data_IF_658840694043
#
_entry.id   IF_658840694043
#
_cell.length_a   1.000
_cell.length_b   1.000
_cell.length_c   1.000
_cell.angle_alpha   90.00
_cell.angle_beta   90.00
_cell.angle_gamma   90.00
#
_symmetry.space_group_name_H-M   'P 1'
#
loop_
_entity.id
_entity.type
_entity.pdbx_description
1 polymer ?
#
# COMPACT_ATOMS: atom_id res chain seq x y z
N UNK A 1 -23.84 6.04 -37.54
CA UNK A 1 -23.64 7.55 -37.07
C UNK A 1 -22.72 7.22 -36.20
N UNK A 2 -21.75 8.49 -36.53
CA UNK A 2 -20.26 8.57 -35.99
C UNK A 2 -20.61 9.43 -34.77
N UNK A 3 -20.18 9.12 -32.75
CA UNK A 3 -20.79 9.65 -32.13
C UNK A 3 -19.98 11.03 -32.15
N UNK A 4 -20.31 12.31 -31.26
CA UNK A 4 -20.31 13.42 -31.50
C UNK A 4 -19.45 13.52 -30.13
N UNK A 5 -19.18 12.39 -29.63
CA UNK A 5 -18.46 12.57 -28.01
C UNK A 5 -17.07 11.73 -28.03
N UNK A 6 -15.99 13.35 -27.79
CA UNK A 6 -14.70 13.26 -27.76
C UNK A 6 -14.35 11.69 -27.53
N UNK A 7 -13.43 11.06 -27.72
CA UNK A 7 -13.08 9.94 -27.14
C UNK A 7 -13.40 8.78 -27.16
N UNK A 8 -15.09 8.44 -28.04
CA UNK A 8 -15.68 7.52 -27.92
C UNK A 8 -15.12 6.57 -28.87
N UNK A 9 -14.65 5.11 -28.30
CA UNK A 9 -14.39 4.03 -29.08
C UNK A 9 -14.83 2.76 -28.87
N UNK A 10 -15.29 1.78 -30.12
CA UNK A 10 -16.22 0.48 -30.13
C UNK A 10 -15.48 -0.56 -28.32
N UNK A 11 -16.44 -1.07 -27.93
CA UNK A 11 -16.83 -1.09 -26.57
C UNK A 11 -15.79 -2.99 -26.70
N UNK A 12 -14.42 -2.82 -26.31
CA UNK A 12 -13.34 -3.84 -26.18
C UNK A 12 -13.78 -4.19 -24.51
N UNK A 13 -13.36 -5.57 -24.60
CA UNK A 13 -13.71 -5.96 -23.28
C UNK A 13 -12.24 -6.01 -22.44
N UNK A 14 -12.06 -6.77 -21.27
CA UNK A 14 -11.31 -6.48 -20.32
C UNK A 14 -9.86 -6.42 -20.78
N UNK A 15 -8.86 -5.43 -20.28
CA UNK A 15 -7.18 -5.49 -20.50
C UNK A 15 -6.89 -6.23 -18.81
N UNK A 16 -5.60 -6.47 -19.96
CA UNK A 16 -4.63 -7.08 -18.39
C UNK A 16 -4.48 -6.46 -17.39
N UNK A 17 -4.76 -4.98 -17.02
CA UNK A 17 -4.94 -4.54 -15.72
C UNK A 17 -6.39 -4.83 -15.42
N UNK A 18 -6.82 -4.91 -15.53
CA UNK A 18 -8.58 -5.44 -15.28
C UNK A 18 -8.48 -6.85 -14.35
N UNK A 19 -7.73 -7.52 -15.50
CA UNK A 19 -7.72 -8.92 -14.81
C UNK A 19 -6.83 -9.52 -13.43
N UNK A 20 -5.69 -8.57 -13.37
CA UNK A 20 -4.95 -8.31 -12.87
C UNK A 20 -5.24 -8.11 -11.75
N UNK A 21 -6.22 -6.88 -11.70
CA UNK A 21 -7.00 -6.19 -10.05
C UNK A 21 -7.77 -6.69 -9.26
N UNK A 22 -8.45 -7.93 -10.44
CA UNK A 22 -9.82 -8.90 -9.57
C UNK A 22 -9.10 -9.88 -9.32
N UNK A 23 -7.79 -10.46 -9.62
CA UNK A 23 -6.94 -12.08 -8.98
C UNK A 23 -6.03 -11.17 -7.65
N UNK A 24 -5.68 -9.66 -7.81
CA UNK A 24 -4.73 -9.62 -6.91
C UNK A 24 -5.70 -8.52 -5.35
N UNK A 25 -6.87 -7.82 -5.72
CA UNK A 25 -6.91 -7.49 -4.66
C UNK A 25 -7.48 -8.46 -3.31
N UNK A 26 -7.99 -9.31 -3.78
CA UNK A 26 -8.17 -10.22 -2.18
C UNK A 26 -6.99 -10.57 -1.55
N UNK A 27 -6.52 -11.42 -2.59
CA UNK A 27 -4.91 -11.81 -1.52
C UNK A 27 -4.21 -10.26 -0.84
N UNK A 28 -4.44 -9.20 -1.29
CA UNK A 28 -3.61 -8.28 -1.00
C UNK A 28 -4.57 -7.72 -0.05
N UNK A 29 -5.33 -7.47 0.53
CA UNK A 29 -6.18 -7.22 1.33
C UNK A 29 -6.33 -8.02 2.87
N UNK A 30 -6.46 -9.55 2.09
CA UNK A 30 -6.06 -10.59 3.27
C UNK A 30 -4.91 -10.43 3.90
N UNK A 31 -3.36 -10.57 3.23
CA UNK A 31 -2.02 -10.43 3.83
C UNK A 31 -2.05 -8.70 4.51
N UNK A 32 -2.86 -7.87 4.14
CA UNK A 32 -2.60 -6.44 4.70
C UNK A 32 -3.23 -6.41 6.13
N UNK A 33 -4.58 -7.25 5.73
CA UNK A 33 -5.15 -7.20 7.60
C UNK A 33 -4.43 -8.00 8.38
N UNK A 34 -4.07 -9.43 8.38
CA UNK A 34 -2.98 -9.98 8.74
C UNK A 34 -1.47 -9.20 9.10
N UNK A 35 -0.80 -8.43 8.09
CA UNK A 35 0.24 -7.43 8.72
C UNK A 35 -0.34 -6.78 9.67
N UNK A 36 -1.33 -5.88 9.79
CA UNK A 36 -1.72 -5.24 10.93
C UNK A 36 -2.16 -5.80 12.22
N UNK A 37 -2.77 -6.95 12.05
CA UNK A 37 -2.99 -7.91 13.01
C UNK A 37 -1.67 -8.27 13.74
N UNK A 38 -0.60 -8.79 12.92
CA UNK A 38 1.07 -9.24 13.86
C UNK A 38 1.68 -7.89 14.65
N UNK A 39 1.54 -6.59 13.78
CA UNK A 39 2.00 -5.54 14.38
C UNK A 39 1.58 -5.25 15.70
N UNK A 40 -0.52 -4.94 15.45
CA UNK A 40 -0.48 -5.32 16.87
C UNK A 40 -0.54 -6.32 18.03
N UNK A 41 -0.25 -7.41 17.75
CA UNK A 41 -0.06 -8.22 18.66
C UNK A 41 1.89 -8.15 19.17
N UNK A 42 2.57 -7.89 18.31
CA UNK A 42 3.94 -7.13 18.61
C UNK A 42 4.14 -5.99 19.94
N UNK A 43 3.31 -5.32 19.47
CA UNK A 43 2.77 -3.83 19.88
C UNK A 43 2.56 -3.87 21.66
N UNK A 44 1.22 -5.14 21.68
CA UNK A 44 0.52 -5.46 23.00
C UNK A 44 1.89 -6.20 23.41
N UNK A 45 2.60 -7.02 23.20
CA UNK A 45 3.52 -7.93 23.75
C UNK A 45 4.61 -6.69 24.54
N UNK A 46 5.35 -5.94 23.14
CA UNK A 46 6.09 -5.04 24.32
C UNK A 46 5.39 -3.80 24.93
N UNK A 47 4.18 -3.84 25.15
CA UNK A 47 3.33 -2.87 25.84
C UNK A 47 3.40 -3.83 27.42
N UNK A 48 2.75 -4.77 27.46
CA UNK A 48 3.22 -5.94 29.15
C UNK A 48 4.53 -5.71 29.15
N UNK A 49 5.70 -5.82 28.61
CA UNK A 49 7.14 -5.82 28.83
C UNK A 49 7.70 -4.77 29.47
N UNK A 50 7.03 -3.29 29.85
CA UNK A 50 7.08 -2.53 30.75
C UNK A 50 7.45 -2.38 32.11
N UNK A 51 6.90 -3.61 32.74
CA UNK A 51 7.54 -3.67 33.83
C UNK A 51 8.94 -3.85 34.17
N UNK A 52 9.62 -4.43 33.72
CA UNK A 52 11.29 -4.93 33.67
C UNK A 52 12.06 -3.35 33.66
N UNK A 53 11.52 -2.06 33.19
CA UNK A 53 12.21 -0.81 33.49
C UNK A 53 12.71 0.12 34.36
N UNK A 54 12.11 -0.73 35.73
CA UNK A 54 12.30 -0.24 37.19
C UNK A 54 13.38 -0.75 37.51
N UNK A 55 14.26 -1.86 36.93
CA UNK A 55 15.63 -3.04 37.12
C UNK A 55 16.87 -2.41 36.91
N UNK A 56 17.99 -2.22 37.22
CA UNK A 56 19.03 -1.51 36.93
C UNK A 56 19.96 -2.70 35.62
N UNK A 57 19.67 -4.14 35.79
CA UNK A 57 19.65 -4.90 34.69
C UNK A 57 18.71 -4.93 33.94
N UNK A 58 17.56 -4.88 33.72
CA UNK A 58 16.41 -4.81 33.12
C UNK A 58 16.60 -3.42 31.68
N UNK A 59 16.86 -2.17 32.59
CA UNK A 59 16.91 -1.16 31.34
C UNK A 59 17.62 -1.61 30.36
N UNK A 60 18.48 -2.00 30.36
CA UNK A 60 19.37 -2.53 29.39
C UNK A 60 18.88 -3.59 28.08
N UNK A 61 18.80 -4.43 28.55
CA UNK A 61 18.07 -5.63 27.81
C UNK A 61 16.52 -5.10 27.47
N UNK A 62 16.04 -3.96 28.00
CA UNK A 62 14.82 -3.52 27.14
C UNK A 62 14.99 -2.59 26.39
N UNK A 63 15.93 -1.76 26.54
CA UNK A 63 16.02 -0.65 25.43
C UNK A 63 16.57 -1.15 24.06
N UNK A 64 16.99 -2.46 24.00
CA UNK A 64 17.68 -3.21 22.66
C UNK A 64 15.96 -4.00 21.92
N UNK A 65 15.47 -4.61 23.29
CA UNK A 65 14.02 -5.35 22.72
C UNK A 65 13.12 -3.99 22.41
N UNK A 66 12.69 -3.21 23.16
CA UNK A 66 11.95 -1.90 23.05
C UNK A 66 12.49 -0.99 21.35
N UNK A 67 13.46 -1.02 20.74
CA UNK A 67 13.53 -0.72 19.91
C UNK A 67 13.79 -1.56 18.46
N UNK A 68 13.96 -2.91 18.74
CA UNK A 68 13.75 -4.03 17.60
C UNK A 68 11.94 -4.05 18.01
N UNK A 69 10.90 -3.84 18.86
CA UNK A 69 9.69 -4.07 18.69
C UNK A 69 8.74 -2.99 17.94
N UNK A 70 9.89 -1.48 18.50
CA UNK A 70 9.29 -0.83 17.48
C UNK A 70 9.38 -0.77 15.87
N UNK A 71 10.68 -1.00 15.49
CA UNK A 71 11.22 -1.44 14.08
C UNK A 71 10.21 -2.53 13.52
N UNK A 72 9.94 -3.63 14.05
CA UNK A 72 9.15 -4.64 14.10
C UNK A 72 7.26 -4.20 13.25
N UNK A 73 7.26 -3.78 14.49
CA UNK A 73 5.70 -3.02 14.55
C UNK A 73 5.33 -1.88 13.33
N UNK A 74 6.91 -1.17 13.46
CA UNK A 74 6.48 -0.14 12.04
C UNK A 74 6.70 -0.85 11.02
N UNK A 75 7.44 -2.03 10.63
CA UNK A 75 7.38 -2.63 9.48
C UNK A 75 5.87 -3.41 9.18
N UNK A 76 5.55 -4.36 10.00
CA UNK A 76 4.34 -4.86 9.72
C UNK A 76 3.04 -4.30 9.91
N UNK A 77 3.12 -2.52 10.47
CA UNK A 77 2.01 -1.86 9.91
C UNK A 77 1.65 -1.15 8.80
N UNK A 78 3.01 -0.16 8.44
CA UNK A 78 3.06 0.08 7.38
C UNK A 78 2.96 -0.90 5.99
N UNK A 79 3.85 -2.10 6.05
CA UNK A 79 3.06 -3.28 4.82
C UNK A 79 1.65 -3.16 5.21
N UNK A 80 0.72 -3.61 6.09
CA UNK A 80 -0.21 -3.39 5.83
C UNK A 80 -1.07 -3.11 5.48
N UNK A 81 -0.84 -1.67 5.85
CA UNK A 81 -1.54 -0.63 5.75
C UNK A 81 -1.58 -0.51 4.03
N UNK A 82 -0.16 -0.55 3.82
CA UNK A 82 -0.12 -0.13 1.88
C UNK A 82 -0.76 -1.46 1.19
N UNK A 83 -0.89 -2.62 1.53
CA UNK A 83 -1.39 -3.75 1.46
C UNK A 83 -2.70 -3.30 0.68
N UNK A 84 -3.12 -2.93 2.30
CA UNK A 84 -4.79 -2.11 2.37
C UNK A 84 -5.62 -1.23 1.64
N UNK A 85 -4.33 -0.31 1.09
CA UNK A 85 -4.79 0.69 0.51
C UNK A 85 -4.68 0.12 -0.84
N UNK A 86 -3.75 -0.67 -1.21
CA UNK A 86 -3.59 -1.18 -2.64
C UNK A 86 -4.95 -2.03 -2.85
N UNK A 87 -5.40 -2.76 -2.24
CA UNK A 87 -6.45 -3.54 -2.52
C UNK A 87 -7.60 -2.53 -2.71
N UNK A 88 -7.74 -1.78 -2.40
CA UNK A 88 -8.95 -0.69 -1.89
C UNK A 88 -8.58 0.04 -3.55
N UNK A 89 -7.32 0.29 -4.22
CA UNK A 89 -6.97 0.78 -5.56
C UNK A 89 -7.65 -0.34 -6.32
N UNK A 90 -7.65 -1.86 -6.21
CA UNK A 90 -7.94 -2.28 -7.10
C UNK A 90 -9.39 -2.78 -7.43
N UNK A 91 -10.07 -2.88 -6.25
CA UNK A 91 -10.96 -2.69 -5.92
C UNK A 91 -11.94 -1.67 -6.75
N UNK A 92 -11.21 -0.30 -6.36
CA UNK A 92 -12.01 0.70 -7.34
C UNK A 92 -11.45 0.70 -8.81
N UNK A 93 -10.57 0.15 -9.52
CA UNK A 93 -10.38 -0.30 -10.69
C UNK A 93 -11.52 -0.97 -11.36
N UNK A 94 -11.72 -2.20 -10.40
CA UNK A 94 -13.30 -2.96 -10.90
C UNK A 94 -14.38 -2.11 -11.30
N UNK A 95 -14.15 -1.28 -9.76
CA UNK A 95 -15.19 -0.33 -9.93
C UNK A 95 -15.53 0.40 -11.61
N UNK A 96 -14.40 1.10 -12.06
CA UNK A 96 -14.56 1.59 -13.34
C UNK A 96 -14.86 0.80 -14.36
N UNK A 97 -14.64 -0.58 -14.10
CA UNK A 97 -14.58 -1.63 -15.21
C UNK A 97 -16.24 -1.83 -15.09
N UNK A 98 -17.21 -2.32 -14.26
CA UNK A 98 -18.65 -2.43 -13.87
C UNK A 98 -19.48 -0.97 -14.12
N UNK A 99 -19.09 -0.37 -13.81
CA UNK A 99 -19.20 1.48 -14.33
C UNK A 99 -19.56 1.20 -16.00
N UNK A 100 -18.47 0.77 -16.89
CA UNK A 100 -17.98 0.42 -17.91
C UNK A 100 -18.92 -0.52 -18.79
N UNK A 101 -19.39 -1.43 -18.03
CA UNK A 101 -20.25 -2.87 -18.20
C UNK A 101 -21.38 -2.23 -18.37
N UNK A 102 -22.02 -1.78 -16.98
CA UNK A 102 -23.38 -1.38 -16.85
C UNK A 102 -23.56 -0.05 -18.22
N UNK A 103 -22.51 0.69 -18.35
CA UNK A 103 -23.20 2.04 -19.47
C UNK A 103 -23.15 1.24 -20.63
N UNK A 104 -22.61 -0.27 -21.19
CA UNK A 104 -22.79 -0.85 -22.37
C UNK A 104 -23.90 -1.03 -22.18
N UNK A 105 -24.59 -2.04 -21.06
CA UNK A 105 -25.95 -2.37 -21.00
C UNK A 105 -27.11 -1.65 -21.38
N UNK A 106 -26.47 -0.98 -20.65
CA UNK A 106 -28.01 0.37 -21.05
C UNK A 106 -27.81 1.06 -22.23
N UNK A 107 -26.62 1.39 -23.42
CA UNK A 107 -26.77 1.40 -24.68
C UNK A 107 -27.47 0.67 -25.40
N UNK A 108 -26.67 -0.48 -25.13
CA UNK A 108 -27.91 -1.49 -26.00
C UNK A 108 -29.07 -2.22 -25.75
N UNK A 109 -29.55 -1.84 -24.57
CA UNK A 109 -30.76 -1.70 -24.43
C UNK A 109 -31.73 -0.19 -25.00
N UNK A 110 -31.14 0.90 -25.36
CA UNK A 110 -31.75 2.16 -26.09
C UNK A 110 -31.80 1.18 -27.77
N UNK A 111 -30.92 0.13 -27.73
CA UNK A 111 -30.78 -0.19 -29.76
C UNK A 111 -29.59 0.55 -30.39
N UNK A 112 -28.57 0.87 -29.44
CA UNK A 112 -27.79 1.60 -29.97
C UNK A 112 -26.50 0.90 -29.29
N UNK A 113 -25.20 0.80 -30.95
CA UNK A 113 -24.09 0.04 -30.91
C UNK A 113 -23.50 0.92 -29.46
N UNK A 114 -22.67 -0.17 -28.87
CA UNK A 114 -22.50 0.07 -27.52
C UNK A 114 -20.67 1.06 -27.96
N UNK A 115 -20.76 2.07 -27.24
CA UNK A 115 -19.70 3.11 -27.14
C UNK A 115 -18.86 3.13 -25.75
N UNK A 116 -17.42 3.33 -25.36
CA UNK A 116 -16.60 3.13 -24.08
C UNK A 116 -15.53 4.75 -24.45
N UNK A 117 -15.47 4.72 -23.36
CA UNK A 117 -14.39 5.84 -23.39
C UNK A 117 -12.90 5.31 -23.34
N UNK A 118 -12.21 5.74 -24.39
CA UNK A 118 -10.78 5.80 -24.80
C UNK A 118 -10.32 5.32 -23.00
N UNK A 119 -9.76 4.96 -22.39
CA UNK A 119 -9.02 4.35 -21.33
C UNK A 119 -7.97 5.76 -20.85
N UNK A 120 -8.55 6.94 -20.30
CA UNK A 120 -7.61 7.81 -19.67
C UNK A 120 -6.26 7.45 -19.69
N UNK A 121 -5.61 8.53 -19.30
CA UNK A 121 -3.96 8.17 -19.04
C UNK A 121 -4.01 7.86 -17.55
N UNK A 122 -4.77 8.66 -16.69
CA UNK A 122 -5.02 8.24 -15.43
C UNK A 122 -5.37 6.83 -15.01
N UNK A 123 -6.55 5.94 -15.54
CA UNK A 123 -6.44 4.74 -15.25
C UNK A 123 -5.42 3.81 -15.89
N UNK A 124 -4.67 4.58 -17.20
CA UNK A 124 -3.60 3.56 -17.36
C UNK A 124 -2.30 2.80 -16.50
N UNK A 125 -1.87 4.52 -15.81
CA UNK A 125 -0.69 4.96 -14.61
C UNK A 125 -1.02 4.17 -13.61
N UNK A 126 -2.35 4.55 -12.76
CA UNK A 126 -2.52 4.21 -11.78
C UNK A 126 -1.92 2.63 -10.65
N UNK A 127 -2.35 1.39 -12.09
CA UNK A 127 -1.48 0.13 -11.67
C UNK A 127 -0.21 0.57 -11.32
N UNK A 128 0.67 0.74 -12.07
CA UNK A 128 1.98 1.34 -12.10
C UNK A 128 2.42 2.07 -10.51
N UNK A 129 1.67 2.56 -10.57
CA UNK A 129 2.19 3.54 -9.57
C UNK A 129 1.38 3.04 -7.98
N UNK A 130 0.36 2.65 -8.07
CA UNK A 130 0.16 1.66 -7.07
C UNK A 130 1.35 0.45 -6.54
N UNK A 131 1.78 -0.27 -8.01
CA UNK A 131 2.73 -1.19 -7.57
C UNK A 131 4.04 -0.69 -7.09
N UNK A 132 4.33 0.19 -7.45
CA UNK A 132 5.86 0.98 -7.13
C UNK A 132 5.60 1.58 -5.65
N UNK A 133 4.66 2.10 -5.44
CA UNK A 133 4.14 2.32 -3.48
C UNK A 133 4.36 0.95 -2.87
N UNK A 134 3.97 -0.03 -3.30
CA UNK A 134 3.76 -1.37 -2.56
C UNK A 134 5.15 -2.06 -2.83
N UNK A 135 6.01 -1.60 -3.36
CA UNK A 135 7.52 -1.90 -3.68
C UNK A 135 8.03 -1.58 -3.01
N UNK A 136 7.96 0.14 -2.63
CA UNK A 136 8.51 0.69 -1.70
C UNK A 136 7.96 0.38 -0.27
N UNK A 137 7.28 -0.10 0.20
CA UNK A 137 6.45 -0.50 1.37
C UNK A 137 7.45 -2.11 1.98
N UNK A 138 7.67 -2.82 0.58
CA UNK A 138 8.23 -4.29 0.88
C UNK A 138 9.78 -4.10 1.01
N UNK A 139 10.42 -2.87 0.44
CA UNK A 139 11.60 -2.45 0.62
C UNK A 139 11.73 -2.01 2.44
N UNK A 140 10.55 -0.89 2.72
CA UNK A 140 10.99 -0.50 3.83
C UNK A 140 10.49 -1.80 4.83
N UNK A 141 9.74 -2.74 4.86
CA UNK A 141 9.47 -3.91 5.75
C UNK A 141 10.98 -4.50 5.96
N UNK A 142 11.49 -4.74 4.69
CA UNK A 142 12.58 -5.94 4.57
C UNK A 142 13.74 -5.41 5.72
N UNK A 143 14.00 -3.74 5.22
CA UNK A 143 15.13 -3.29 6.13
C UNK A 143 14.38 -2.96 7.58
N UNK A 144 13.25 -2.75 7.98
CA UNK A 144 13.00 -2.50 9.08
C UNK A 144 13.46 -4.25 10.00
N UNK A 145 12.83 -5.02 9.34
CA UNK A 145 13.85 -6.65 9.50
C UNK A 145 14.37 -6.51 10.01
N UNK A 146 15.29 -6.29 8.93
CA UNK A 146 17.23 -6.53 9.01
C UNK A 146 17.48 -5.56 10.58
N UNK A 147 16.66 -3.98 10.32
CA UNK A 147 17.09 -3.49 11.27
C UNK A 147 16.56 -3.73 12.57
N UNK A 148 15.81 -4.61 13.24
CA UNK A 148 15.39 -4.93 14.19
C UNK A 148 16.34 -6.08 14.71
N UNK A 149 16.98 -6.91 13.32
CA UNK A 149 17.66 -8.54 13.72
C UNK A 149 18.94 -7.74 14.59
N UNK A 150 19.26 -7.48 13.74
CA UNK A 150 20.70 -6.34 14.26
C UNK A 150 20.79 -5.67 15.32
N UNK A 151 19.73 -4.85 15.91
CA UNK A 151 19.61 -4.22 17.39
C UNK A 151 19.35 -5.32 18.49
N UNK A 152 18.61 -6.51 17.88
CA UNK A 152 18.09 -7.32 18.95
C UNK A 152 19.27 -8.16 18.97
N UNK A 153 20.21 -8.57 17.80
CA UNK A 153 21.44 -9.00 18.52
C UNK A 153 22.77 -8.64 19.40
N UNK A 154 22.04 -7.70 19.45
CA UNK A 154 23.41 -7.12 20.40
C UNK A 154 23.20 -6.78 21.95
N UNK A 155 24.69 -7.22 22.94
CA UNK A 155 24.53 -7.10 24.21
C UNK A 155 23.84 -6.60 24.99
N UNK A 156 23.04 -6.20 25.74
CA UNK A 156 22.68 -5.21 26.82
C UNK A 156 23.78 -4.46 27.38
N UNK A 157 24.44 -5.18 27.72
CA UNK A 157 25.57 -3.89 28.35
C UNK A 157 26.40 -3.30 27.16
N UNK A 158 26.44 -3.40 25.89
CA UNK A 158 27.23 -2.63 24.49
C UNK A 158 25.89 -1.59 24.55
N UNK A 159 24.81 -1.81 24.59
CA UNK A 159 23.44 -0.86 24.49
C UNK A 159 23.79 0.14 25.76
N UNK A 160 24.30 0.69 26.62
CA UNK A 160 24.11 1.61 27.50
C UNK A 160 25.86 1.85 27.65
N UNK A 161 26.47 1.19 27.65
CA UNK A 161 28.09 1.04 28.06
C UNK A 161 28.95 0.79 26.29
N UNK A 162 28.95 1.93 25.87
CA UNK A 162 29.79 1.54 24.66
C UNK A 162 31.41 0.74 24.58
N UNK A 163 32.49 1.26 26.31
CA UNK A 163 33.43 0.71 26.61
C UNK A 163 33.00 -0.79 26.36
N UNK A 164 32.09 -1.45 26.61
CA UNK A 164 31.56 -2.53 26.76
C UNK A 164 31.12 -3.41 25.14
N UNK A 165 30.83 -2.62 24.65
CA UNK A 165 30.48 -3.16 22.94
C UNK A 165 32.25 -3.78 22.07
N UNK A 166 31.62 -4.73 21.69
CA UNK A 166 32.55 -4.93 20.30
C UNK A 166 32.60 -4.06 19.18
N UNK A 167 32.84 -3.90 18.30
CA UNK A 167 33.20 -3.41 16.79
C UNK A 167 32.00 -3.59 16.29
N UNK A 168 31.71 -5.17 16.31
CA UNK A 168 30.28 -5.60 15.69
C UNK A 168 28.93 -5.04 16.27
N UNK A 169 29.08 -4.39 17.58
CA UNK A 169 28.19 -3.97 18.39
C UNK A 169 27.80 -2.94 18.00
N UNK A 170 28.94 -1.82 18.03
CA UNK A 170 29.02 -0.46 17.39
C UNK A 170 28.34 -0.62 16.16
N UNK A 171 28.43 -1.40 14.88
CA UNK A 171 28.10 -1.35 13.43
C UNK A 171 26.68 -1.94 13.44
N UNK A 172 26.25 -2.48 14.38
CA UNK A 172 25.26 -3.06 14.27
C UNK A 172 24.04 -2.33 15.26
N UNK A 173 24.37 -1.07 16.23
CA UNK A 173 23.43 -0.08 16.38
C UNK A 173 23.42 1.23 15.83
N UNK A 174 25.08 1.08 14.65
CA UNK A 174 25.07 2.55 13.52
C UNK A 174 24.03 2.26 12.57
N UNK A 175 24.15 0.80 12.67
CA UNK A 175 23.00 0.19 11.63
C UNK A 175 21.63 0.57 11.61
N UNK A 176 21.15 0.05 12.81
CA UNK A 176 19.86 0.12 12.91
C UNK A 176 19.23 1.68 13.45
N UNK A 177 20.50 2.83 14.01
CA UNK A 177 20.05 3.75 14.23
C UNK A 177 19.99 4.83 12.93
N UNK A 178 20.86 4.30 11.74
CA UNK A 178 20.71 4.63 10.39
C UNK A 178 19.16 4.34 9.76
N UNK A 179 19.07 3.47 9.75
CA UNK A 179 17.51 2.80 9.12
C UNK A 179 16.21 3.83 10.15
N UNK A 180 16.36 3.34 11.15
CA UNK A 180 15.10 4.38 12.39
C UNK A 180 14.94 5.43 11.40
N UNK A 181 16.38 6.43 11.22
CA UNK A 181 16.14 8.20 10.85
C UNK A 181 15.30 7.94 9.52
N UNK A 182 15.85 6.86 8.46
CA UNK A 182 15.33 7.25 6.59
C UNK A 182 13.61 6.37 6.88
N UNK A 183 13.70 5.09 7.67
CA UNK A 183 12.96 4.35 7.93
C UNK A 183 11.45 4.63 7.94
N UNK A 184 11.04 5.78 8.86
CA UNK A 184 9.41 6.83 8.45
C UNK A 184 8.91 7.29 7.04
N UNK A 185 10.22 8.36 6.96
CA UNK A 185 10.32 8.72 5.57
C UNK A 185 10.23 7.83 4.54
N UNK A 186 10.41 7.00 4.23
CA UNK A 186 10.45 6.16 2.96
C UNK A 186 8.99 4.97 3.18
N UNK A 187 8.54 4.64 4.48
CA UNK A 187 7.13 4.04 4.24
C UNK A 187 5.81 5.21 3.93
N UNK A 188 6.10 6.77 4.80
CA UNK A 188 5.08 7.37 4.10
C UNK A 188 5.31 7.49 2.61
N UNK A 189 6.87 7.68 1.99
CA UNK A 189 6.52 7.66 0.71
C UNK A 189 5.73 6.39 0.13
N UNK A 190 6.27 5.52 0.42
CA UNK A 190 5.03 4.10 0.01
C UNK A 190 4.17 4.10 0.12
N UNK A 191 3.41 4.92 1.14
CA UNK A 191 2.00 5.24 1.15
C UNK A 191 1.29 6.11 0.32
N UNK A 192 1.87 7.21 0.24
CA UNK A 192 1.73 8.75 -0.49
C UNK A 192 1.59 8.31 -1.98
N UNK A 193 2.14 7.37 -2.74
CA UNK A 193 2.15 6.90 -3.95
C UNK A 193 0.81 5.73 -4.04
N UNK A 194 0.95 4.98 -3.04
CA UNK A 194 -0.93 4.43 -2.92
C UNK A 194 -1.89 4.92 -2.77
N UNK A 195 -1.78 6.18 -1.93
CA UNK A 195 -2.59 7.13 -2.11
C UNK A 195 -2.75 7.86 -3.38
N UNK A 196 -2.29 8.31 -4.10
CA UNK A 196 -1.83 9.07 -5.23
C UNK A 196 -2.43 8.14 -6.49
N UNK A 197 -2.15 6.79 -6.28
CA UNK A 197 -3.09 5.75 -7.35
C UNK A 197 -5.03 6.12 -7.15
N UNK A 198 -4.60 5.90 -5.90
CA UNK A 198 -6.43 5.85 -5.19
C UNK A 198 -6.75 6.91 -6.02
N UNK A 199 -6.19 8.63 -5.92
CA UNK A 199 -7.06 9.77 -6.96
C UNK A 199 -6.64 9.83 -7.72
N UNK A 200 -5.73 9.15 -9.02
CA UNK A 200 -5.71 8.76 -10.38
C UNK A 200 -7.31 8.05 -10.59
N UNK A 201 -7.72 6.58 -10.07
CA UNK A 201 -8.40 5.98 -10.49
C UNK A 201 -10.06 6.51 -10.18
N UNK A 202 -10.25 7.25 -9.07
CA UNK A 202 -11.25 8.51 -8.79
C UNK A 202 -11.49 9.04 -10.15
N UNK A 203 -10.50 9.70 -10.43
CA UNK A 203 -10.52 11.02 -11.61
C UNK A 203 -11.13 10.17 -12.87
N UNK A 204 -10.65 9.00 -13.22
CA UNK A 204 -10.79 7.97 -14.03
C UNK A 204 -12.31 7.34 -13.77
N UNK A 205 -12.43 6.99 -12.79
CA UNK A 205 -14.44 7.07 -12.30
C UNK A 205 -15.02 8.41 -12.42
N UNK A 206 -14.43 9.00 -12.17
CA UNK A 206 -15.04 10.85 -12.48
C UNK A 206 -15.44 10.70 -13.97
N UNK A 207 -14.22 10.41 -14.67
CA UNK A 207 -14.46 10.47 -16.51
C UNK A 207 -15.34 9.25 -17.21
N UNK A 208 -15.39 8.33 -16.62
CA UNK A 208 -15.98 7.63 -17.15
C UNK A 208 -17.79 7.64 -16.70
N UNK A 209 -18.38 8.28 -15.73
CA UNK A 209 -19.36 8.27 -15.75
C UNK A 209 -19.81 9.66 -16.25
N UNK A 210 -19.01 11.14 -16.37
CA UNK A 210 -19.85 11.69 -17.45
C UNK A 210 -19.96 11.50 -19.06
N UNK A 211 -19.09 10.77 -19.56
CA UNK A 211 -18.67 10.20 -20.65
C UNK A 211 -19.91 9.28 -20.86
N UNK A 212 -20.84 8.37 -20.14
CA UNK A 212 -21.70 7.68 -19.73
C UNK A 212 -23.14 8.25 -19.84
N UNK A 213 -23.12 9.37 -19.20
CA UNK A 213 -24.27 10.47 -19.12
C UNK A 213 -24.18 11.58 -20.11
N UNK A 214 -23.30 11.71 -20.59
CA UNK A 214 -23.44 12.58 -22.09
C UNK A 214 -23.27 11.54 -23.49
N UNK A 215 -23.11 10.83 -23.13
CA UNK A 215 -23.50 9.40 -24.10
C UNK A 215 -25.15 8.80 -23.87
N UNK A 216 -25.91 8.73 -22.98
CA UNK A 216 -27.14 8.32 -22.42
C UNK A 216 -27.58 9.64 -23.06
N UNK A 217 -27.61 10.89 -22.61
CA UNK A 217 -28.54 12.45 -23.62
C UNK A 217 -28.22 12.31 -24.91
N UNK A 218 -27.32 11.64 -25.41
CA UNK A 218 -27.15 12.11 -26.82
C UNK A 218 -28.30 10.99 -27.03
N UNK A 219 -28.21 9.82 -26.91
CA UNK A 219 -29.80 8.60 -27.33
C UNK A 219 -30.85 9.19 -26.48
N UNK A 220 -30.67 9.96 -26.14
CA UNK A 220 -32.12 10.19 -25.55
C UNK A 220 -32.93 11.65 -26.47
N UNK A 221 -31.83 12.33 -26.64
CA UNK A 221 -32.15 13.39 -27.95
C UNK A 221 -32.70 12.56 -29.56
#
# INVERSE_FOLDING_TARGET
MSSKIENAIPYKGDDSVQTMAKQMAWPMLGMGVMSVIVAFIIALVAGNNIGAFFSPSGVASDLGRGQADVQLTGAFLFLGMGMILASITMTLVNIVRHLRDSGRDVQSALGAAPLQLKKPWTGQVTPMFMMMGVMVEVLAFILGIVAAVSIGGVAPGALVDASSASAADLADIGLARAWAAWLPGLRLVGLAMILTAIVMVLATIQKVIRFQGDRISELAA
#
